data_IF_774377062242
#
_entry.id   IF_774377062242
#
_cell.length_a   1.000
_cell.length_b   1.000
_cell.length_c   1.000
_cell.angle_alpha   90.00
_cell.angle_beta   90.00
_cell.angle_gamma   90.00
#
_symmetry.space_group_name_H-M   'P 1'
#
loop_
_entity.id
_entity.type
_entity.pdbx_description
1 polymer ?
#
# COMPACT_ATOMS: atom_id res chain seq x y z
N UNK A 1 -11.32 6.92 -0.24
CA UNK A 1 -9.82 6.68 -0.05
C UNK A 1 -9.18 5.34 -1.24
N UNK A 2 -9.59 4.64 -1.53
CA UNK A 2 -9.45 3.79 -3.03
C UNK A 2 -8.70 4.30 -3.97
N UNK A 3 -9.20 6.03 -4.39
CA UNK A 3 -8.54 6.39 -5.44
C UNK A 3 -7.13 6.92 -5.12
N UNK A 4 -6.53 6.95 -3.79
CA UNK A 4 -5.22 7.61 -3.35
C UNK A 4 -4.21 5.95 -3.00
N UNK A 5 -4.53 4.94 -2.82
CA UNK A 5 -3.95 3.87 -2.94
C UNK A 5 -3.75 3.47 -4.68
N UNK A 6 -4.19 3.25 -5.29
CA UNK A 6 -4.24 3.02 -6.46
C UNK A 6 -3.53 3.44 -7.61
N UNK A 7 -2.92 4.95 -7.12
CA UNK A 7 -2.33 5.56 -8.04
C UNK A 7 -1.33 5.10 -9.79
N UNK A 8 -0.78 4.29 -8.79
CA UNK A 8 0.26 2.91 -9.60
C UNK A 8 -0.97 2.72 -11.01
N UNK A 9 -1.85 2.09 -10.97
CA UNK A 9 -2.82 1.36 -11.45
C UNK A 9 -3.09 2.17 -12.88
N UNK A 10 -3.12 3.67 -12.98
CA UNK A 10 -2.79 5.24 -14.18
C UNK A 10 -1.57 5.01 -15.07
N UNK A 11 -0.27 4.35 -14.26
CA UNK A 11 0.93 3.92 -15.09
C UNK A 11 0.87 2.52 -16.12
N UNK A 12 0.21 1.89 -15.54
CA UNK A 12 -0.10 0.28 -15.73
C UNK A 12 -1.25 0.73 -17.01
N UNK A 13 -2.36 1.69 -16.43
CA UNK A 13 -3.06 1.96 -17.85
C UNK A 13 -2.61 2.46 -18.88
N UNK A 14 -1.55 3.27 -19.03
CA UNK A 14 -0.80 3.66 -19.37
C UNK A 14 0.65 3.07 -20.93
N UNK A 15 0.81 1.88 -19.85
CA UNK A 15 1.69 0.91 -20.82
C UNK A 15 0.99 0.16 -21.19
N UNK A 16 -0.35 -0.39 -20.74
CA UNK A 16 -1.35 -1.37 -21.41
C UNK A 16 -2.12 -0.36 -22.92
N UNK A 17 -2.42 0.87 -23.04
CA UNK A 17 -2.57 1.72 -23.97
C UNK A 17 -1.58 1.72 -25.12
N UNK A 18 -0.73 1.36 -24.81
CA UNK A 18 0.72 1.99 -25.70
C UNK A 18 1.48 0.53 -26.36
N UNK A 19 0.56 -0.86 -25.35
CA UNK A 19 1.63 -1.70 -26.02
C UNK A 19 2.80 -2.09 -25.03
N UNK A 20 3.46 -1.11 -23.90
CA UNK A 20 4.51 -1.41 -23.29
C UNK A 20 3.99 -2.33 -21.82
N UNK A 21 5.31 -3.15 -21.70
CA UNK A 21 5.17 -3.97 -20.77
C UNK A 21 5.21 -2.80 -18.95
N UNK A 22 4.21 -3.65 -18.53
CA UNK A 22 3.97 -3.02 -16.70
C UNK A 22 5.04 -3.18 -16.01
N UNK A 23 5.25 -1.81 -15.37
CA UNK A 23 6.62 -1.81 -15.00
C UNK A 23 6.85 -2.71 -13.70
N UNK A 24 7.85 -2.59 -12.81
CA UNK A 24 7.96 -3.14 -11.58
C UNK A 24 7.56 -2.16 -10.42
N UNK A 25 6.42 -1.93 -9.87
CA UNK A 25 6.57 -1.01 -8.57
C UNK A 25 6.66 -1.05 -7.04
N UNK A 26 7.22 -0.23 -6.42
CA UNK A 26 7.59 -0.32 -5.15
C UNK A 26 7.10 0.79 -4.65
N UNK A 27 5.89 0.70 -3.79
CA UNK A 27 5.03 1.75 -2.87
C UNK A 27 5.97 2.40 -1.64
N UNK A 28 6.87 3.28 -2.23
CA UNK A 28 7.84 3.63 -1.15
C UNK A 28 7.31 4.71 -0.03
N UNK A 29 6.23 5.19 -0.49
CA UNK A 29 5.37 6.06 0.34
C UNK A 29 4.15 5.76 0.63
N UNK A 30 3.54 5.62 1.57
CA UNK A 30 1.80 5.64 1.78
C UNK A 30 1.47 6.13 2.91
N UNK A 31 0.44 6.88 3.56
CA UNK A 31 0.12 6.76 4.64
C UNK A 31 -1.07 7.76 4.67
N UNK A 32 -1.13 8.22 5.83
CA UNK A 32 -2.48 8.94 6.23
C UNK A 32 -2.46 10.58 5.92
N UNK A 33 -2.71 11.14 7.14
CA UNK A 33 -2.25 13.07 7.05
C UNK A 33 -0.44 13.00 7.38
N UNK A 34 0.02 13.82 6.90
CA UNK A 34 1.31 13.93 6.85
C UNK A 34 2.33 14.07 8.08
N UNK A 35 1.73 14.45 9.01
CA UNK A 35 2.32 14.07 10.53
C UNK A 35 1.26 13.01 11.42
N UNK A 36 0.26 12.52 11.13
CA UNK A 36 -0.62 11.83 12.05
C UNK A 36 -1.12 10.32 11.39
N UNK A 37 -0.59 9.24 12.59
CA UNK A 37 -1.08 8.25 12.15
C UNK A 37 -2.02 7.97 13.33
N UNK A 38 -2.96 7.04 12.27
CA UNK A 38 -4.31 7.35 13.15
C UNK A 38 -3.64 6.01 14.28
N UNK A 39 -4.72 5.96 15.05
CA UNK A 39 -4.95 4.56 16.35
C UNK A 39 -4.59 3.33 15.51
N UNK A 40 -3.91 2.25 16.30
CA UNK A 40 -3.25 1.42 16.13
C UNK A 40 -4.55 0.66 14.97
N UNK A 41 -5.63 0.53 15.24
CA UNK A 41 -6.97 -0.64 15.46
C UNK A 41 -7.08 -0.19 13.91
N UNK A 42 -7.43 0.82 13.89
CA UNK A 42 -7.87 1.74 12.20
C UNK A 42 -6.51 1.52 11.29
N UNK A 43 -5.12 1.73 11.47
CA UNK A 43 -4.25 1.63 11.18
C UNK A 43 -3.72 0.04 10.42
N UNK A 44 -4.17 -0.70 11.13
CA UNK A 44 -4.11 -2.18 10.87
C UNK A 44 -5.43 -2.85 9.77
N UNK A 45 -6.41 -2.32 10.03
CA UNK A 45 -7.29 -2.41 9.36
C UNK A 45 -6.95 -1.36 7.48
N UNK A 46 -6.59 -0.49 7.84
CA UNK A 46 -5.98 0.44 6.70
C UNK A 46 -4.98 -0.42 5.77
N UNK A 47 -3.95 -0.72 6.33
CA UNK A 47 -2.60 -1.56 5.82
C UNK A 47 -3.55 -3.06 5.31
N UNK A 48 -4.50 -3.79 5.58
CA UNK A 48 -5.29 -4.70 5.53
C UNK A 48 -5.67 -4.13 4.35
N UNK A 49 -6.51 -3.16 3.96
CA UNK A 49 -7.07 -2.55 2.86
C UNK A 49 -5.96 -2.58 1.98
N UNK A 50 -4.48 -1.75 1.73
CA UNK A 50 -3.45 -1.26 1.06
C UNK A 50 -3.12 -2.80 0.96
N UNK A 51 -2.77 -3.86 1.77
CA UNK A 51 -2.31 -5.20 1.07
C UNK A 51 -2.83 -5.63 0.17
N UNK A 52 -4.50 -5.78 0.41
CA UNK A 52 -5.17 -6.76 -0.31
C UNK A 52 -5.55 -6.21 -1.56
N UNK A 53 -5.43 -4.46 -2.13
CA UNK A 53 -5.26 -3.85 -3.15
C UNK A 53 -3.97 -4.20 -3.74
N UNK A 54 -2.66 -3.89 -3.19
CA UNK A 54 -1.73 -4.16 -3.76
C UNK A 54 -1.14 -5.98 -4.37
N UNK A 55 -1.66 -6.24 -3.59
CA UNK A 55 -1.41 -8.37 -3.48
C UNK A 55 -2.13 -8.54 -4.96
N UNK A 56 -3.34 -7.89 -5.51
CA UNK A 56 -4.13 -8.14 -6.94
C UNK A 56 -3.39 -7.38 -7.83
N UNK A 57 -1.77 -6.89 -8.11
CA UNK A 57 -1.10 -6.38 -8.89
C UNK A 57 0.60 -7.56 -8.87
N UNK A 58 0.94 -8.26 -9.90
CA UNK A 58 1.75 -8.79 -9.97
C UNK A 58 2.83 -8.11 -9.72
N UNK A 59 2.91 -7.18 -10.12
CA UNK A 59 4.29 -5.62 -10.43
C UNK A 59 4.57 -5.10 -9.37
N UNK A 60 3.49 -5.07 -8.73
CA UNK A 60 3.46 -4.55 -7.49
C UNK A 60 4.35 -5.46 -5.90
N UNK A 61 6.14 -4.80 -5.56
CA UNK A 61 6.71 -6.05 -4.91
C UNK A 61 6.99 -5.42 -3.73
N UNK A 62 5.98 -4.49 -3.11
CA UNK A 62 6.45 -3.98 -1.48
C UNK A 62 5.93 -2.55 -1.59
N UNK A 63 5.44 -2.46 -0.30
CA UNK A 63 4.69 -1.11 -0.03
C UNK A 63 5.62 -0.76 1.39
N UNK A 64 5.71 0.52 1.71
CA UNK A 64 6.62 1.24 3.32
C UNK A 64 5.47 2.32 3.32
N UNK A 65 5.14 2.25 4.83
CA UNK A 65 4.35 3.80 5.49
C UNK A 65 5.37 4.28 5.98
N UNK A 66 5.14 5.65 5.70
CA UNK A 66 5.59 7.08 5.81
C UNK A 66 4.74 8.24 5.97
N UNK A 67 5.27 8.63 7.09
CA UNK A 67 5.04 9.80 7.99
C UNK A 67 5.94 10.97 8.36
N UNK A 68 5.68 12.02 7.41
CA UNK A 68 6.70 13.24 8.52
C UNK A 68 6.89 13.37 10.15
N UNK A 69 5.86 12.67 10.76
CA UNK A 69 6.03 13.04 12.15
C UNK A 69 6.02 14.44 12.65
N UNK A 70 6.36 14.32 14.00
CA UNK A 70 6.44 15.47 14.56
C UNK A 70 7.92 16.10 13.76
N UNK A 71 8.00 17.32 13.15
CA UNK A 71 9.06 18.20 12.73
C UNK A 71 10.65 18.37 13.41
N UNK A 72 10.64 17.95 14.57
CA UNK A 72 11.46 18.27 15.56
C UNK A 72 12.14 17.16 16.17
N UNK A 73 12.01 15.58 16.19
CA UNK A 73 12.13 14.61 16.69
C UNK A 73 12.83 13.10 15.75
N UNK A 74 14.02 12.57 15.93
CA UNK A 74 14.11 11.57 15.17
C UNK A 74 13.75 10.09 16.01
N UNK A 75 12.52 10.04 15.86
CA UNK A 75 11.67 9.06 16.44
C UNK A 75 10.23 9.31 16.02
N UNK A 76 9.45 8.87 14.94
CA UNK A 76 8.17 8.65 14.81
C UNK A 76 7.26 7.66 15.83
N UNK A 77 6.89 8.08 16.92
CA UNK A 77 6.55 7.61 17.96
C UNK A 77 5.15 7.37 17.52
N UNK A 78 4.90 7.54 16.58
CA UNK A 78 3.40 6.99 16.02
C UNK A 78 3.21 6.38 14.55
N UNK A 79 3.97 6.00 14.55
CA UNK A 79 4.54 4.90 13.22
C UNK A 79 5.16 3.72 13.67
N UNK A 80 6.59 4.39 14.76
CA UNK A 80 7.15 3.09 15.20
C UNK A 80 6.18 1.84 16.00
N UNK A 81 5.34 2.67 16.67
CA UNK A 81 4.22 1.11 17.50
C UNK A 81 3.56 -0.31 16.28
N UNK A 82 3.57 0.83 15.11
CA UNK A 82 3.03 -0.41 13.75
C UNK A 82 3.95 -1.39 13.57
N UNK A 83 5.88 -1.69 13.66
CA UNK A 83 6.44 -1.86 12.92
C UNK A 83 6.18 -3.84 13.74
N UNK A 84 6.00 -3.88 14.81
CA UNK A 84 5.72 -5.05 15.46
C UNK A 84 4.26 -5.65 14.83
N UNK A 85 3.26 -5.12 14.55
CA UNK A 85 1.84 -5.84 14.20
C UNK A 85 1.62 -6.00 12.67
N UNK A 86 2.50 -4.74 12.01
CA UNK A 86 3.11 -4.77 10.35
C UNK A 86 3.70 -5.98 10.06
N UNK A 87 4.97 -6.18 11.18
CA UNK A 87 5.56 -7.60 10.64
C UNK A 87 4.64 -8.89 10.98
N UNK A 88 3.98 -8.95 11.87
CA UNK A 88 3.41 -10.16 12.55
C UNK A 88 1.94 -10.38 11.17
N UNK A 89 1.78 -8.99 10.87
CA UNK A 89 0.23 -8.91 9.41
C UNK A 89 1.33 -9.99 8.20
N UNK A 90 2.34 -9.04 7.70
CA UNK A 90 3.07 -9.83 6.77
C UNK A 90 4.10 -10.55 6.23
N UNK A 91 4.22 -11.66 8.22
CA UNK A 91 4.40 -12.79 8.15
C UNK A 91 3.40 -13.88 7.99
N UNK A 92 2.32 -13.69 8.41
CA UNK A 92 0.91 -14.74 8.42
C UNK A 92 -0.02 -14.05 7.38
N UNK A 93 0.03 -13.42 6.58
CA UNK A 93 -1.10 -12.86 5.86
C UNK A 93 -0.34 -13.00 4.12
N UNK A 94 -1.46 -14.21 3.27
CA UNK A 94 -0.67 -14.35 2.36
C UNK A 94 -1.86 -14.02 0.98
N UNK A 95 -1.82 -13.48 0.14
CA UNK A 95 -2.96 -13.83 -1.38
C UNK A 95 -2.22 -14.64 -2.00
N UNK A 96 -3.36 -15.23 -2.32
CA UNK A 96 -3.24 -16.55 -3.54
C UNK A 96 -3.13 -16.30 -4.63
N UNK A 97 -2.30 -16.45 -5.84
CA UNK A 97 -2.41 -16.16 -7.00
C UNK A 97 -3.42 -16.55 -7.85
N UNK A 98 -4.70 -16.64 -7.89
CA UNK A 98 -5.40 -17.39 -8.63
C UNK A 98 -5.81 -16.50 -9.90
N UNK A 99 -5.20 -17.82 -10.75
CA UNK A 99 -5.03 -16.95 -12.25
C UNK A 99 -5.89 -16.15 -12.72
N UNK A 100 -6.00 -15.18 -13.02
CA UNK A 100 -7.51 -14.56 -13.25
C UNK A 100 -7.92 -13.28 -12.47
N UNK A 101 -6.89 -12.35 -12.65
CA UNK A 101 -7.37 -10.79 -11.59
C UNK A 101 -8.42 -10.26 -12.22
N UNK A 102 -9.63 -9.72 -11.70
CA UNK A 102 -10.86 -8.79 -12.33
C UNK A 102 -10.37 -7.09 -11.85
N UNK A 103 -9.26 -6.43 -12.80
CA UNK A 103 -8.94 -5.28 -12.23
C UNK A 103 -10.61 -4.44 -12.41
N UNK A 104 -11.79 -4.70 -12.34
CA UNK A 104 -12.81 -3.99 -12.35
C UNK A 104 -13.26 -4.08 -11.03
N UNK A 105 -12.63 -5.05 -10.08
CA UNK A 105 -12.85 -4.97 -8.29
C UNK A 105 -12.22 -3.75 -7.99
N UNK A 106 -11.65 -2.20 -8.35
CA UNK A 106 -11.25 -1.40 -7.90
C UNK A 106 -11.42 -0.02 -8.62
N UNK A 107 -11.88 -0.22 -10.12
CA UNK A 107 -12.19 0.91 -10.50
C UNK A 107 -13.11 1.57 -9.97
N UNK A 108 -12.90 3.24 -9.67
CA UNK A 108 -14.12 3.86 -8.54
C UNK A 108 -15.29 4.26 -9.21
#
# INVERSE_FOLDING_TARGET
YSALLGRFQALFQVCDEHGLPRPTVLITEWGWALQQTPPLSQAMEDIALASSLYAAYPEVRGAAIWTLGSFMGLGDDQTQPLIAPLTDYALHNYFARTGGFDPLLFVP
#
